data_IF_579529859657
#
_entry.id   IF_579529859657
#
_cell.length_a   1.000
_cell.length_b   1.000
_cell.length_c   1.000
_cell.angle_alpha   90.00
_cell.angle_beta   90.00
_cell.angle_gamma   90.00
#
_symmetry.space_group_name_H-M   'P 1'
#
loop_
_entity.id
_entity.type
_entity.pdbx_description
1 polymer ?
#
# COMPACT_ATOMS: atom_id res chain seq x y z
N UNK A 1 18.91 -51.60 51.21
CA UNK A 1 17.86 -50.72 51.32
C UNK A 1 18.04 -49.17 50.15
N UNK A 2 17.83 -49.34 48.80
CA UNK A 2 18.19 -49.27 47.90
C UNK A 2 17.16 -48.34 47.17
N UNK A 3 16.91 -47.03 47.06
CA UNK A 3 15.90 -46.42 46.62
C UNK A 3 15.52 -46.59 45.31
N UNK A 4 14.73 -47.20 44.98
CA UNK A 4 14.86 -47.09 43.30
C UNK A 4 13.46 -46.25 42.76
N UNK A 5 12.84 -44.92 43.16
CA UNK A 5 11.71 -44.73 43.01
C UNK A 5 12.18 -42.74 43.01
N UNK A 6 13.14 -42.66 42.20
CA UNK A 6 13.69 -40.77 41.59
C UNK A 6 13.68 -41.18 39.96
N UNK A 7 13.29 -41.73 39.04
CA UNK A 7 13.96 -41.47 37.75
C UNK A 7 12.73 -41.32 37.11
N UNK A 8 11.28 -41.41 37.40
CA UNK A 8 10.34 -40.86 36.80
C UNK A 8 9.86 -39.18 36.82
N UNK A 9 10.43 -38.52 37.39
CA UNK A 9 10.49 -37.46 37.73
C UNK A 9 11.23 -36.71 36.86
N UNK A 10 12.52 -36.56 36.62
CA UNK A 10 13.17 -36.02 35.70
C UNK A 10 12.95 -35.39 34.22
N UNK A 11 12.96 -36.86 33.53
CA UNK A 11 12.36 -36.72 32.55
C UNK A 11 10.70 -35.88 31.61
N UNK A 12 10.33 -35.98 33.00
CA UNK A 12 8.81 -34.87 32.88
C UNK A 12 9.13 -33.77 33.56
N UNK A 13 9.89 -33.37 34.30
CA UNK A 13 10.56 -31.63 34.00
C UNK A 13 11.40 -30.85 33.11
N UNK A 14 12.05 -32.08 32.19
CA UNK A 14 13.07 -31.80 31.34
C UNK A 14 11.92 -31.49 29.58
N UNK A 15 10.90 -32.34 29.76
CA UNK A 15 10.05 -32.31 28.42
C UNK A 15 9.66 -30.46 29.21
N UNK A 16 8.95 -30.63 30.25
CA UNK A 16 8.50 -29.07 30.42
C UNK A 16 9.43 -27.97 30.08
N UNK A 17 10.85 -28.08 30.26
CA UNK A 17 11.73 -27.17 30.17
C UNK A 17 12.79 -27.19 28.66
N UNK A 18 11.97 -28.17 27.81
CA UNK A 18 11.95 -27.89 26.64
C UNK A 18 10.70 -27.15 25.40
N UNK A 19 10.17 -27.32 25.70
CA UNK A 19 8.89 -25.88 25.45
C UNK A 19 9.64 -25.21 25.33
N UNK A 20 9.96 -24.04 24.41
CA UNK A 20 10.21 -22.76 24.08
C UNK A 20 8.78 -21.91 24.39
N UNK A 21 8.66 -21.19 25.42
CA UNK A 21 7.57 -20.63 25.96
C UNK A 21 7.25 -19.89 24.33
N UNK A 22 6.17 -20.13 24.17
CA UNK A 22 6.54 -20.16 22.26
C UNK A 22 6.58 -18.27 22.52
N UNK A 23 7.69 -18.06 21.56
CA UNK A 23 7.78 -16.65 21.33
C UNK A 23 6.39 -16.21 20.88
N UNK A 24 5.64 -15.38 21.21
CA UNK A 24 4.49 -14.71 21.37
C UNK A 24 5.12 -13.25 20.75
N UNK A 25 5.15 -13.61 19.10
CA UNK A 25 5.47 -12.81 18.12
C UNK A 25 4.54 -11.70 18.55
N UNK A 26 4.63 -10.61 18.88
CA UNK A 26 4.34 -9.12 18.99
C UNK A 26 4.40 -8.88 17.70
N UNK A 27 3.67 -9.52 16.80
CA UNK A 27 3.24 -8.86 15.28
C UNK A 27 2.36 -7.86 15.34
N UNK A 28 2.97 -6.63 15.77
CA UNK A 28 2.04 -5.62 15.70
C UNK A 28 1.22 -5.20 14.93
N UNK A 29 0.18 -5.36 15.21
CA UNK A 29 -1.29 -5.99 14.50
C UNK A 29 -1.49 -4.00 13.20
N UNK A 30 -0.27 -3.52 13.32
CA UNK A 30 -0.14 -2.51 12.21
C UNK A 30 0.88 -2.77 11.51
N UNK A 31 1.17 -2.70 9.94
CA UNK A 31 1.80 -2.98 9.44
C UNK A 31 2.40 -1.61 8.49
N UNK A 32 3.34 -0.90 9.28
CA UNK A 32 3.48 0.08 8.56
C UNK A 32 4.30 0.53 7.29
N UNK A 33 4.84 -0.85 7.13
CA UNK A 33 5.36 -1.02 5.64
C UNK A 33 4.21 -0.86 4.61
N UNK A 34 3.33 -1.87 4.76
CA UNK A 34 1.89 -1.82 4.13
C UNK A 34 1.53 -0.34 4.00
N UNK A 35 1.20 -0.07 4.75
CA UNK A 35 0.62 1.87 5.35
C UNK A 35 1.23 2.77 4.40
N UNK A 36 2.71 2.78 4.03
CA UNK A 36 3.34 3.46 3.41
C UNK A 36 3.61 3.14 1.81
N UNK A 37 3.63 1.43 1.55
CA UNK A 37 3.18 0.91 0.08
C UNK A 37 1.75 1.07 -0.44
N UNK A 38 0.88 1.27 0.39
CA UNK A 38 -0.17 1.88 0.13
C UNK A 38 -0.54 3.13 -0.08
N UNK A 39 -0.27 4.30 0.54
CA UNK A 39 0.18 5.39 0.51
C UNK A 39 0.87 5.92 -0.76
N UNK A 40 1.76 5.53 -1.20
CA UNK A 40 2.97 5.95 -1.90
C UNK A 40 2.38 5.39 -3.71
N UNK A 41 1.38 4.10 -3.43
CA UNK A 41 0.61 3.53 -4.89
C UNK A 41 -0.62 4.62 -4.92
N UNK A 42 -1.03 5.48 -4.23
CA UNK A 42 -2.10 6.06 -4.05
C UNK A 42 -2.07 7.52 -4.33
N UNK A 43 -0.73 7.97 -4.02
CA UNK A 43 -0.31 9.19 -4.13
C UNK A 43 0.28 9.55 -5.78
N UNK A 44 0.89 7.73 -5.81
CA UNK A 44 1.74 8.25 -7.96
C UNK A 44 0.24 7.89 -8.73
N UNK A 45 -1.27 7.32 -8.18
CA UNK A 45 -2.00 7.36 -9.08
C UNK A 45 -2.59 8.39 -8.98
N UNK A 46 -2.78 9.19 -8.54
CA UNK A 46 -3.40 10.54 -7.66
C UNK A 46 -2.83 11.31 -9.03
N UNK A 47 -1.83 11.25 -8.98
CA UNK A 47 -0.61 12.68 -9.34
C UNK A 47 -0.93 12.19 -11.22
N UNK A 48 -1.03 11.14 -11.29
CA UNK A 48 -0.91 10.13 -12.81
C UNK A 48 -2.64 10.84 -13.22
N UNK A 49 -3.46 10.50 -12.80
CA UNK A 49 -5.24 11.42 -12.82
C UNK A 49 -5.19 12.95 -12.41
N UNK A 50 -4.24 13.58 -12.08
CA UNK A 50 -4.54 14.70 -12.09
C UNK A 50 -4.23 15.79 -13.24
N UNK A 51 -2.86 14.69 -13.44
CA UNK A 51 -1.85 15.16 -14.79
C UNK A 51 -2.78 14.72 -15.52
N UNK A 52 -3.28 13.76 -16.06
CA UNK A 52 -4.61 13.48 -17.22
C UNK A 52 -5.76 14.15 -16.97
N UNK A 53 -6.45 14.77 -15.87
CA UNK A 53 -7.37 15.55 -15.84
C UNK A 53 -7.04 16.79 -15.98
N UNK A 54 -5.98 17.68 -15.81
CA UNK A 54 -5.51 18.61 -16.35
C UNK A 54 -5.46 19.15 -17.55
N UNK A 55 -4.61 18.01 -18.37
CA UNK A 55 -4.37 17.61 -19.65
C UNK A 55 -5.85 17.75 -20.31
N UNK A 56 -6.69 17.21 -20.38
CA UNK A 56 -8.03 17.33 -21.08
C UNK A 56 -8.92 17.85 -20.66
N UNK A 57 -8.79 19.11 -19.75
CA UNK A 57 -9.19 20.50 -18.82
C UNK A 57 -8.20 21.48 -20.32
N UNK A 58 -7.32 21.16 -20.18
CA UNK A 58 -6.61 22.59 -21.15
C UNK A 58 -6.98 22.18 -22.51
N UNK A 59 -7.75 20.78 -22.85
CA UNK A 59 -7.58 20.67 -24.23
C UNK A 59 -8.94 21.46 -24.75
N UNK A 60 -9.86 21.62 -23.68
CA UNK A 60 -11.42 21.90 -23.45
C UNK A 60 -11.76 23.75 -23.47
N UNK A 61 -10.78 24.20 -23.02
CA UNK A 61 -10.65 25.55 -22.93
C UNK A 61 -9.68 25.77 -24.00
N UNK A 62 -10.53 27.09 -24.41
CA UNK A 62 -9.84 27.88 -25.97
C UNK A 62 -9.47 29.06 -25.53
N UNK A 63 -8.21 29.31 -26.06
CA UNK A 63 -7.72 31.03 -25.86
C UNK A 63 -8.50 32.30 -26.65
N UNK A 64 -8.86 31.79 -27.61
CA UNK A 64 -9.81 33.07 -28.06
C UNK A 64 -11.24 33.42 -27.76
N UNK A 65 -11.71 34.35 -27.27
CA UNK A 65 -12.77 35.12 -26.86
C UNK A 65 -14.08 33.97 -27.78
N UNK A 66 -14.95 33.72 -26.62
CA UNK A 66 -16.37 32.85 -27.29
C UNK A 66 -16.17 31.50 -27.81
N UNK A 67 -14.84 30.83 -28.00
CA UNK A 67 -14.48 29.68 -28.85
C UNK A 67 -14.53 28.06 -27.95
N UNK A 68 -14.77 28.76 -26.27
CA UNK A 68 -14.43 27.41 -25.58
C UNK A 68 -15.58 26.98 -24.43
N UNK A 69 -15.33 26.14 -23.86
CA UNK A 69 -16.59 25.62 -22.84
C UNK A 69 -16.42 26.50 -21.73
N UNK A 70 -18.16 26.57 -21.53
CA UNK A 70 -18.63 27.73 -20.37
C UNK A 70 -17.52 27.32 -18.76
N UNK A 71 -17.61 28.24 -18.51
CA UNK A 71 -16.09 28.07 -17.27
C UNK A 71 -17.27 27.30 -15.78
N UNK A 72 -18.68 27.49 -15.92
CA UNK A 72 -19.28 26.37 -15.12
C UNK A 72 -19.36 25.46 -15.28
N UNK A 73 -19.29 24.84 -16.71
CA UNK A 73 -19.33 23.15 -17.16
C UNK A 73 -17.47 22.71 -17.00
N UNK A 74 -16.58 23.41 -16.90
CA UNK A 74 -15.52 22.76 -16.63
C UNK A 74 -15.14 22.95 -15.09
N UNK A 75 -15.68 23.88 -14.14
CA UNK A 75 -16.00 23.76 -13.35
C UNK A 75 -16.22 22.54 -12.89
N UNK A 76 -17.68 22.29 -12.76
CA UNK A 76 -18.26 20.74 -12.61
C UNK A 76 -17.69 19.93 -13.10
N UNK A 77 -17.06 19.31 -14.18
CA UNK A 77 -15.95 18.09 -14.34
C UNK A 77 -15.08 18.32 -13.84
N UNK A 78 -14.35 19.13 -13.41
CA UNK A 78 -12.96 19.21 -12.63
C UNK A 78 -13.74 18.41 -11.37
N UNK A 79 -14.39 19.00 -10.55
CA UNK A 79 -15.12 18.63 -9.24
C UNK A 79 -15.74 17.14 -9.72
N UNK A 80 -16.21 16.61 -10.59
CA UNK A 80 -16.64 15.13 -10.59
C UNK A 80 -15.33 14.25 -11.32
N UNK A 81 -14.11 14.86 -12.16
CA UNK A 81 -12.90 14.15 -11.77
C UNK A 81 -12.47 14.20 -10.86
N UNK A 82 -12.01 15.22 -10.11
CA UNK A 82 -11.48 14.76 -8.65
C UNK A 82 -11.73 13.82 -7.74
N UNK A 83 -12.76 13.86 -7.48
CA UNK A 83 -13.64 12.81 -6.78
C UNK A 83 -13.33 11.55 -7.35
N UNK A 84 -13.70 11.65 -8.56
CA UNK A 84 -13.27 10.34 -9.62
C UNK A 84 -11.88 9.67 -8.82
N UNK A 85 -10.67 10.77 -9.07
CA UNK A 85 -9.45 10.50 -9.04
C UNK A 85 -8.89 10.03 -7.29
N UNK A 86 -9.84 11.08 -6.52
CA UNK A 86 -9.71 10.27 -4.86
C UNK A 86 -10.34 8.96 -4.78
N UNK A 87 -11.36 8.66 -5.53
CA UNK A 87 -12.22 7.48 -4.91
C UNK A 87 -11.03 5.99 -5.77
N UNK A 88 -10.44 6.35 -6.55
CA UNK A 88 -9.58 5.38 -7.30
C UNK A 88 -8.12 5.44 -7.11
N UNK A 89 -7.44 6.55 -6.51
CA UNK A 89 -6.69 6.76 -5.71
C UNK A 89 -6.67 5.71 -4.40
N UNK A 90 -7.80 6.35 -3.87
CA UNK A 90 -7.85 5.52 -1.87
C UNK A 90 -8.08 3.85 -1.98
N UNK A 91 -9.29 3.75 -3.07
CA UNK A 91 -9.54 2.38 -3.09
C UNK A 91 -8.42 1.53 -3.34
N UNK A 92 -7.50 2.01 -4.01
CA UNK A 92 -5.97 1.19 -4.95
C UNK A 92 -5.33 1.30 -3.55
N UNK A 93 -4.41 2.33 -2.98
CA UNK A 93 -3.51 2.05 -1.90
C UNK A 93 -4.18 1.12 -1.06
N UNK A 94 -5.65 1.54 -0.48
CA UNK A 94 -6.18 0.92 0.61
C UNK A 94 -5.91 -1.25 0.20
N UNK A 95 -6.44 -1.19 -0.86
CA UNK A 95 -6.25 -2.69 -1.46
C UNK A 95 -5.18 -3.48 -1.17
N UNK A 96 -3.88 -2.52 -1.67
CA UNK A 96 -2.39 -2.49 -1.90
C UNK A 96 -1.74 -2.69 -0.40
N UNK A 97 -2.49 -2.11 0.85
CA UNK A 97 -2.17 -1.59 2.19
C UNK A 97 -2.68 -3.00 2.43
N UNK A 98 -4.14 -3.30 2.43
CA UNK A 98 -4.28 -4.30 3.18
C UNK A 98 -4.12 -5.61 2.57
N UNK A 99 -3.17 -6.01 1.20
CA UNK A 99 -2.79 -7.46 0.91
C UNK A 99 -1.44 -7.19 1.04
N UNK A 100 -0.62 -6.46 1.34
CA UNK A 100 1.03 -6.35 1.86
C UNK A 100 1.02 -6.57 3.04
N UNK A 101 -0.05 -5.97 4.05
CA UNK A 101 0.01 -7.13 5.49
C UNK A 101 0.33 -8.04 5.76
N UNK A 102 1.35 -7.97 6.21
CA UNK A 102 2.28 -9.57 6.89
C UNK A 102 0.65 -10.74 7.72
N UNK A 103 0.84 -11.44 6.64
CA UNK A 103 0.12 -12.32 7.36
C UNK A 103 0.29 -13.98 6.88
N UNK A 104 1.41 -14.65 7.72
CA UNK A 104 1.75 -15.64 7.26
C UNK A 104 1.20 -17.25 7.71
N UNK A 105 0.05 -17.66 6.83
CA UNK A 105 0.10 -19.06 7.10
C UNK A 105 -0.29 -19.68 5.61
N UNK A 106 0.65 -21.08 5.00
CA UNK A 106 0.16 -21.17 4.22
C UNK A 106 -0.08 -20.18 2.38
N UNK A 107 1.30 -19.81 2.02
CA UNK A 107 1.39 -18.87 0.89
C UNK A 107 0.95 -19.87 -0.65
N UNK A 108 -0.02 -19.80 -0.91
CA UNK A 108 -0.22 -20.23 -2.40
C UNK A 108 0.58 -19.97 -3.26
N UNK A 109 0.88 -20.55 -5.04
CA UNK A 109 1.87 -19.75 -5.60
C UNK A 109 1.20 -18.14 -6.15
N UNK A 110 -0.38 -17.88 -5.83
CA UNK A 110 -0.46 -17.02 -6.55
C UNK A 110 -0.58 -15.64 -5.90
N UNK A 111 -0.26 -15.89 -4.62
CA UNK A 111 0.78 -14.78 -3.79
C UNK A 111 1.75 -14.26 -4.40
N UNK A 112 2.83 -14.84 -4.23
CA UNK A 112 4.36 -14.54 -4.58
C UNK A 112 4.14 -14.16 -5.98
N UNK A 113 3.05 -14.50 -6.75
CA UNK A 113 3.20 -13.06 -8.62
C UNK A 113 2.22 -12.22 -7.92
N UNK A 114 2.02 -11.85 -7.08
CA UNK A 114 0.94 -10.77 -6.64
C UNK A 114 1.76 -9.93 -5.25
N UNK A 115 2.93 -10.32 -5.07
CA UNK A 115 4.20 -9.36 -4.25
C UNK A 115 5.25 -8.87 -5.08
N UNK A 116 5.16 -10.05 -6.32
CA UNK A 116 6.31 -9.07 -6.89
C UNK A 116 6.30 -8.14 -7.76
N UNK A 117 4.91 -8.40 -8.38
CA UNK A 117 3.90 -7.61 -8.71
C UNK A 117 3.57 -5.95 -8.40
N UNK A 118 3.42 -6.45 -6.85
CA UNK A 118 3.11 -5.23 -6.19
C UNK A 118 4.82 -4.22 -5.61
N UNK A 119 5.68 -5.40 -5.69
CA UNK A 119 7.13 -4.55 -5.26
C UNK A 119 7.26 -4.04 -6.76
N UNK A 120 7.15 -4.19 -8.01
CA UNK A 120 7.55 -3.55 -9.25
C UNK A 120 6.24 -2.64 -9.00
N UNK A 121 5.11 -2.63 -8.86
CA UNK A 121 4.67 -1.39 -9.15
C UNK A 121 4.78 -0.08 -8.07
N UNK A 122 5.20 -0.90 -6.93
CA UNK A 122 5.66 0.06 -5.55
C UNK A 122 7.24 0.99 -5.67
N UNK A 123 8.28 0.18 -6.65
CA UNK A 123 9.09 0.57 -7.00
C UNK A 123 9.36 1.80 -7.87
N UNK A 124 8.10 1.65 -8.78
CA UNK A 124 7.84 2.77 -9.65
C UNK A 124 7.02 4.12 -9.18
N UNK A 125 5.71 3.56 -8.66
CA UNK A 125 5.35 4.62 -7.32
C UNK A 125 6.36 5.82 -6.56
N UNK A 126 7.28 5.27 -6.10
CA UNK A 126 8.26 5.39 -5.34
C UNK A 126 8.95 6.47 -6.03
N UNK A 127 9.70 5.86 -7.39
CA UNK A 127 10.43 6.71 -8.35
C UNK A 127 9.68 8.10 -9.02
N UNK A 128 8.52 7.61 -9.33
CA UNK A 128 7.77 9.13 -9.62
C UNK A 128 7.08 9.86 -8.95
N UNK A 129 7.39 9.98 -7.47
CA UNK A 129 7.14 10.27 -6.22
C UNK A 129 7.97 11.53 -6.16
N UNK A 130 9.32 10.75 -6.24
CA UNK A 130 10.62 11.18 -6.00
C UNK A 130 11.02 12.52 -6.91
N UNK A 131 10.65 11.75 -8.42
CA UNK A 131 10.96 12.21 -9.30
C UNK A 131 10.18 13.80 -9.16
N UNK A 132 8.70 13.83 -9.26
CA UNK A 132 7.85 15.52 -8.66
C UNK A 132 8.25 15.92 -8.43
N UNK A 133 8.68 15.40 -6.73
CA UNK A 133 9.48 16.45 -5.52
C UNK A 133 10.56 16.73 -6.11
N UNK A 134 11.60 15.90 -6.78
CA UNK A 134 12.85 16.87 -7.48
C UNK A 134 12.14 18.06 -8.26
N UNK A 135 11.48 18.43 -9.13
CA UNK A 135 10.87 18.91 -9.98
C UNK A 135 10.51 19.70 -9.49
N UNK A 136 9.66 19.88 -8.83
CA UNK A 136 9.02 20.81 -7.81
C UNK A 136 9.96 21.82 -6.76
N UNK A 137 10.96 21.12 -6.30
CA UNK A 137 11.91 21.99 -5.47
C UNK A 137 12.85 22.57 -6.56
N UNK A 138 12.76 22.26 -7.57
CA UNK A 138 13.80 23.09 -8.60
C UNK A 138 13.47 23.98 -9.57
N UNK A 139 12.36 24.44 -9.17
CA UNK A 139 11.19 25.62 -9.67
C UNK A 139 11.11 26.84 -7.99
#
# INVERSE_FOLDING_TARGET
>A
MTNIYDSTNISSQEAARHLPAAAVNSASAVSWGAIFAGAAAAASLALMLLMLGAGLGLTSISPWENQGLAAGTVGIAAIAWLTFTQIVASGMGGYLAGRLRTKWVDTHTNEIYFRDTAHGFLTWAVALLVSAVLLTTTI
#
